data_IF_804358733846
#
_entry.id   IF_804358733846
#
_cell.length_a   1.000
_cell.length_b   1.000
_cell.length_c   1.000
_cell.angle_alpha   90.00
_cell.angle_beta   90.00
_cell.angle_gamma   90.00
#
_symmetry.space_group_name_H-M   'P 1'
#
loop_
_entity.id
_entity.type
_entity.pdbx_description
1 polymer ?
#
# COMPACT_ATOMS: atom_id res chain seq x y z
N UNK A 1 -5.32 -11.81 51.41
CA UNK A 1 -4.82 -12.72 50.70
C UNK A 1 -3.90 -11.99 50.10
N UNK A 2 -2.57 -12.39 49.72
CA UNK A 2 -1.34 -12.36 48.78
C UNK A 2 -1.87 -11.86 47.15
N UNK A 3 -1.17 -11.47 46.87
CA UNK A 3 -0.56 -11.78 45.04
C UNK A 3 -0.11 -10.50 44.21
N UNK A 4 0.64 -9.94 44.73
CA UNK A 4 1.31 -9.61 43.13
C UNK A 4 1.07 -9.32 41.83
N UNK A 5 0.52 -7.50 41.78
CA UNK A 5 0.57 -7.37 40.21
C UNK A 5 1.11 -5.75 39.96
N UNK A 6 2.38 -5.38 40.41
CA UNK A 6 3.18 -4.55 39.94
C UNK A 6 4.16 -4.58 38.87
N UNK A 7 4.42 -5.90 38.48
CA UNK A 7 5.57 -5.96 37.20
C UNK A 7 5.66 -6.14 35.87
N UNK A 8 4.84 -5.01 35.57
CA UNK A 8 4.44 -5.13 34.09
C UNK A 8 3.85 -4.06 33.54
N UNK A 9 4.78 -2.82 34.06
CA UNK A 9 5.13 -1.36 32.94
C UNK A 9 6.45 -1.37 33.45
N UNK A 10 7.49 -2.19 32.36
CA UNK A 10 8.74 -0.70 32.53
C UNK A 10 8.75 0.24 31.81
N UNK A 11 8.65 1.43 32.31
CA UNK A 11 8.80 2.93 32.29
C UNK A 11 8.73 3.52 33.52
N UNK A 12 9.73 3.51 34.63
CA UNK A 12 9.63 4.27 35.85
C UNK A 12 10.44 4.97 35.14
N UNK A 13 10.09 6.38 34.44
CA UNK A 13 10.77 7.51 34.00
C UNK A 13 11.02 8.41 35.78
N UNK A 14 12.15 8.66 35.82
CA UNK A 14 12.54 9.23 37.12
C UNK A 14 11.95 11.17 36.89
N UNK A 15 10.72 10.93 37.68
CA UNK A 15 9.75 12.24 38.38
C UNK A 15 11.10 13.01 39.36
N UNK A 16 12.54 13.50 38.80
CA UNK A 16 13.14 14.12 39.57
C UNK A 16 13.57 15.10 39.47
N UNK A 17 12.80 16.09 38.42
CA UNK A 17 13.80 17.10 38.41
C UNK A 17 12.59 18.39 38.54
N UNK A 18 11.67 18.35 39.55
CA UNK A 18 11.25 19.28 39.42
C UNK A 18 10.51 19.74 41.33
N UNK A 19 11.92 19.09 42.11
CA UNK A 19 11.99 20.19 43.10
C UNK A 19 12.54 21.28 42.91
N UNK A 20 12.30 22.51 42.64
CA UNK A 20 12.91 23.60 43.07
C UNK A 20 11.84 24.55 44.26
N UNK A 21 12.07 24.43 45.36
CA UNK A 21 11.17 25.32 46.27
C UNK A 21 12.10 26.69 46.09
N UNK A 22 10.82 27.47 45.90
CA UNK A 22 10.46 28.80 46.13
C UNK A 22 9.32 29.57 46.70
N UNK A 23 9.54 29.48 47.91
CA UNK A 23 8.20 29.71 48.97
C UNK A 23 8.28 31.65 48.43
N UNK A 24 7.14 31.89 48.31
CA UNK A 24 6.64 33.22 48.76
C UNK A 24 5.28 33.33 49.01
N UNK A 25 4.59 34.03 50.10
CA UNK A 25 3.66 34.12 50.68
C UNK A 25 2.46 35.08 49.66
N UNK A 26 1.58 34.74 49.05
CA UNK A 26 0.48 35.29 48.70
C UNK A 26 -0.73 35.41 49.51
N UNK A 27 -1.23 36.22 49.88
CA UNK A 27 -2.20 36.62 50.84
C UNK A 27 -3.66 36.43 49.75
N UNK A 28 -4.37 35.28 50.18
CA UNK A 28 -5.72 34.40 49.04
C UNK A 28 -6.79 35.47 49.62
N UNK A 29 -7.23 36.23 48.84
CA UNK A 29 -8.58 37.01 49.12
C UNK A 29 -9.27 35.47 47.64
N UNK A 30 -10.30 34.63 48.94
CA UNK A 30 -11.52 34.27 47.80
C UNK A 30 -12.48 34.71 47.66
N UNK A 31 -12.83 35.28 46.49
CA UNK A 31 -13.69 35.60 45.63
C UNK A 31 -14.57 34.33 45.09
N UNK A 32 -15.92 34.33 45.62
CA UNK A 32 -16.66 33.38 45.04
C UNK A 32 -17.19 33.18 43.63
N UNK A 33 -17.27 32.05 43.09
CA UNK A 33 -17.20 32.03 42.27
C UNK A 33 -19.48 31.51 41.64
N UNK A 34 -19.76 32.03 42.66
CA UNK A 34 -21.62 32.13 41.95
C UNK A 34 -22.21 33.00 41.85
N UNK A 35 -21.96 33.34 40.62
CA UNK A 35 -22.72 34.73 40.01
C UNK A 35 -24.36 33.70 39.62
N UNK A 36 -25.59 34.25 40.27
CA UNK A 36 -26.58 34.12 40.84
C UNK A 36 -27.70 34.78 39.38
N UNK A 37 -27.80 34.34 38.51
CA UNK A 37 -28.42 34.91 37.36
C UNK A 37 -29.71 36.13 37.57
N UNK A 38 -29.84 36.64 38.76
CA UNK A 38 -30.43 37.65 39.04
C UNK A 38 -30.39 39.23 39.03
N UNK A 39 -28.70 39.24 38.99
CA UNK A 39 -28.38 40.83 38.79
C UNK A 39 -28.09 41.54 37.52
N UNK A 40 -28.47 40.80 36.19
CA UNK A 40 -28.81 41.47 34.81
C UNK A 40 -29.95 42.76 34.56
N UNK A 41 -30.33 42.86 35.77
CA UNK A 41 -31.54 43.96 35.60
C UNK A 41 -31.38 45.46 35.14
N UNK A 42 -29.84 45.84 36.07
CA UNK A 42 -29.36 47.26 36.49
C UNK A 42 -29.19 48.08 34.86
N UNK A 43 -29.16 47.21 33.98
CA UNK A 43 -28.68 47.92 32.92
C UNK A 43 -30.02 47.42 31.77
N UNK A 44 -31.13 47.83 31.81
CA UNK A 44 -31.51 48.62 30.62
C UNK A 44 -30.87 49.08 29.27
N UNK A 45 -31.60 48.67 27.98
CA UNK A 45 -30.13 49.22 26.84
C UNK A 45 -30.74 50.62 26.83
N UNK A 46 -28.68 51.26 27.11
CA UNK A 46 -28.89 52.33 26.02
C UNK A 46 -28.99 52.26 25.12
N UNK A 47 -29.55 52.42 24.12
CA UNK A 47 -29.77 53.16 23.02
C UNK A 47 -28.49 52.76 22.28
N UNK A 48 -27.88 51.82 21.86
CA UNK A 48 -26.32 51.30 21.21
C UNK A 48 -26.59 51.50 19.52
N UNK A 49 -27.83 51.48 19.03
CA UNK A 49 -28.35 51.91 17.72
C UNK A 49 -28.13 52.68 17.43
N UNK A 50 -28.15 53.92 17.83
CA UNK A 50 -27.96 55.57 18.14
C UNK A 50 -26.90 55.77 18.05
N UNK A 51 -25.71 55.57 18.62
CA UNK A 51 -24.17 55.89 18.98
C UNK A 51 -23.62 55.98 17.08
N UNK A 52 -23.36 57.56 17.08
CA UNK A 52 -22.89 57.21 15.77
C UNK A 52 -20.94 56.35 15.75
N UNK A 53 -20.55 56.59 16.69
CA UNK A 53 -19.33 55.34 17.07
C UNK A 53 -19.78 53.84 16.58
N UNK A 54 -20.60 53.60 17.47
CA UNK A 54 -21.50 52.04 17.17
C UNK A 54 -21.71 51.74 15.40
N UNK A 55 -22.23 53.03 15.44
CA UNK A 55 -22.57 52.30 14.07
C UNK A 55 -21.84 52.76 12.77
N UNK A 56 -20.47 53.13 12.91
CA UNK A 56 -19.46 53.23 12.28
C UNK A 56 -18.65 51.54 12.52
N UNK A 57 -18.03 51.30 13.70
CA UNK A 57 -18.10 50.25 13.97
C UNK A 57 -18.76 48.70 13.24
N UNK A 58 -20.36 49.09 13.26
CA UNK A 58 -21.11 47.93 12.91
C UNK A 58 -20.78 47.99 10.91
N UNK A 59 -20.99 49.08 10.77
CA UNK A 59 -20.63 49.22 9.14
C UNK A 59 -19.24 48.22 8.53
N UNK A 60 -18.40 49.11 9.14
CA UNK A 60 -16.99 48.00 9.29
C UNK A 60 -16.82 46.53 9.17
N UNK A 61 -17.51 46.10 10.42
CA UNK A 61 -17.83 44.59 10.55
C UNK A 61 -18.89 44.37 9.57
N UNK A 62 -19.91 44.49 9.14
CA UNK A 62 -20.46 44.63 7.97
C UNK A 62 -19.66 44.11 6.89
N UNK A 63 -19.06 45.46 5.94
CA UNK A 63 -18.36 44.91 5.02
C UNK A 63 -17.08 44.30 5.13
N UNK A 64 -16.73 43.67 5.94
CA UNK A 64 -15.83 43.01 6.13
C UNK A 64 -15.92 41.49 6.25
N UNK A 65 -17.38 41.64 6.72
CA UNK A 65 -17.95 39.94 6.60
C UNK A 65 -18.57 39.95 5.28
N UNK A 66 -19.08 40.70 4.25
CA UNK A 66 -19.58 40.63 2.84
C UNK A 66 -18.73 40.04 2.38
N UNK A 67 -17.38 40.91 2.46
CA UNK A 67 -16.02 40.50 1.68
C UNK A 67 -15.65 39.27 2.01
N UNK A 68 -15.58 38.29 3.50
CA UNK A 68 -15.35 36.79 3.35
C UNK A 68 -16.88 36.35 2.82
N UNK A 69 -17.28 36.55 2.98
CA UNK A 69 -18.60 35.58 2.56
C UNK A 69 -18.24 35.78 0.73
N UNK A 70 -18.84 36.58 0.34
CA UNK A 70 -18.33 36.64 -1.43
C UNK A 70 -16.84 35.87 -1.54
N UNK A 71 -15.80 35.74 -0.80
CA UNK A 71 -14.13 34.73 -0.85
C UNK A 71 -14.43 33.46 -0.85
N UNK A 72 -15.59 33.46 0.72
CA UNK A 72 -16.44 31.91 0.83
C UNK A 72 -17.35 31.31 -0.27
N UNK A 73 -17.42 31.86 -0.82
CA UNK A 73 -18.74 31.16 -1.86
C UNK A 73 -17.55 31.11 -3.08
N UNK A 74 -17.14 31.88 -3.50
CA UNK A 74 -15.97 31.66 -4.83
C UNK A 74 -15.24 30.11 -4.73
N UNK A 75 -14.85 30.57 -3.51
CA UNK A 75 -13.51 29.15 -2.51
C UNK A 75 -14.55 27.60 -3.09
N UNK A 76 -16.11 27.79 -2.22
CA UNK A 76 -17.07 26.74 -2.13
C UNK A 76 -17.39 26.25 -4.00
N UNK A 77 -17.35 26.93 -4.53
CA UNK A 77 -17.69 27.11 -5.86
C UNK A 77 -16.09 26.46 -6.57
N UNK A 78 -15.31 26.86 -6.87
CA UNK A 78 -14.17 26.36 -7.45
C UNK A 78 -13.88 24.90 -6.59
N UNK A 79 -13.64 24.57 -5.73
CA UNK A 79 -13.62 23.45 -5.09
C UNK A 79 -14.79 22.55 -5.27
N UNK A 80 -15.78 23.09 -5.33
CA UNK A 80 -16.99 21.97 -5.79
C UNK A 80 -16.53 21.77 -7.63
N UNK A 81 -16.39 22.63 -8.43
CA UNK A 81 -16.28 21.91 -9.33
C UNK A 81 -15.15 21.39 -9.89
N UNK A 82 -14.04 21.44 -9.23
CA UNK A 82 -12.50 20.43 -8.72
C UNK A 82 -13.22 19.04 -8.76
N UNK A 83 -13.94 18.95 -7.45
CA UNK A 83 -14.69 17.63 -7.38
C UNK A 83 -15.45 16.85 -8.22
N UNK A 84 -16.47 17.90 -9.05
CA UNK A 84 -16.96 17.27 -9.96
C UNK A 84 -16.76 16.60 -10.92
N UNK A 85 -15.51 17.59 -11.45
CA UNK A 85 -14.26 17.25 -12.60
C UNK A 85 -13.65 15.65 -12.44
N UNK A 86 -13.09 15.50 -10.94
CA UNK A 86 -12.35 14.71 -10.31
C UNK A 86 -13.31 13.11 -11.14
N UNK A 87 -14.61 13.62 -9.91
CA UNK A 87 -15.55 12.20 -10.01
C UNK A 87 -16.14 12.18 -11.73
N UNK A 88 -16.30 12.79 -12.41
CA UNK A 88 -16.15 12.49 -14.20
C UNK A 88 -15.28 11.89 -14.64
N UNK A 89 -13.88 12.31 -14.45
CA UNK A 89 -12.83 11.97 -14.68
C UNK A 89 -12.24 10.04 -14.20
N UNK A 90 -13.19 9.75 -12.25
CA UNK A 90 -12.76 8.41 -12.13
C UNK A 90 -14.03 7.81 -12.81
N UNK A 91 -15.43 7.96 -12.96
CA UNK A 91 -16.70 7.42 -13.94
C UNK A 91 -15.92 7.01 -14.94
N UNK A 92 -15.47 7.73 -16.00
CA UNK A 92 -14.74 7.46 -17.47
C UNK A 92 -13.96 6.53 -17.15
N UNK A 93 -13.07 6.16 -15.88
CA UNK A 93 -12.10 5.51 -16.02
C UNK A 93 -12.54 4.12 -15.38
N UNK A 94 -13.68 4.35 -14.47
CA UNK A 94 -14.59 2.63 -14.26
C UNK A 94 -15.17 2.20 -15.69
N UNK A 95 -15.88 3.58 -16.66
CA UNK A 95 -16.74 2.79 -17.55
C UNK A 95 -15.78 1.73 -18.60
N UNK A 96 -14.24 2.55 -18.58
CA UNK A 96 -13.46 1.85 -19.65
C UNK A 96 -12.72 0.71 -19.22
N UNK A 97 -12.68 0.47 -17.69
CA UNK A 97 -12.11 -0.54 -17.07
C UNK A 97 -13.41 -1.54 -17.58
N UNK A 98 -14.52 -1.86 -17.13
CA UNK A 98 -16.25 -2.45 -17.23
C UNK A 98 -16.03 -2.85 -18.63
N UNK A 99 -15.72 -2.06 -19.75
CA UNK A 99 -15.37 -2.30 -21.22
C UNK A 99 -14.75 -3.20 -21.53
N UNK A 100 -13.33 -3.13 -20.83
CA UNK A 100 -12.19 -4.10 -21.29
C UNK A 100 -12.58 -5.18 -20.79
N UNK A 101 -13.05 -5.06 -19.52
CA UNK A 101 -13.40 -6.39 -18.11
C UNK A 101 -14.12 -7.59 -18.91
N UNK A 102 -15.52 -6.72 -19.64
CA UNK A 102 -16.83 -7.91 -20.40
C UNK A 102 -16.26 -8.13 -21.76
N UNK A 103 -15.10 -7.42 -22.03
CA UNK A 103 -14.59 -8.07 -23.54
C UNK A 103 -13.85 -9.14 -23.50
N UNK A 104 -12.71 -9.31 -21.98
CA UNK A 104 -11.50 -10.23 -21.73
C UNK A 104 -12.78 -11.50 -21.43
N UNK A 105 -13.30 -11.55 -20.78
CA UNK A 105 -14.39 -12.61 -20.03
C UNK A 105 -15.07 -13.16 -21.06
N UNK A 106 -15.80 -12.41 -22.55
CA UNK A 106 -16.38 -12.93 -23.60
C UNK A 106 -15.60 -13.94 -24.09
N UNK A 107 -14.57 -13.09 -24.36
CA UNK A 107 -12.98 -13.57 -24.81
C UNK A 107 -12.92 -15.13 -24.62
N UNK A 108 -12.23 -14.89 -23.00
CA UNK A 108 -11.97 -16.31 -22.65
C UNK A 108 -12.99 -17.45 -22.01
N UNK A 109 -13.98 -16.71 -21.96
CA UNK A 109 -15.34 -18.20 -22.11
C UNK A 109 -15.49 -18.68 -23.06
N UNK A 110 -15.43 -18.16 -24.81
CA UNK A 110 -15.46 -18.31 -25.78
C UNK A 110 -14.25 -19.50 -25.90
N UNK A 111 -12.98 -19.23 -25.49
CA UNK A 111 -11.91 -19.94 -25.75
C UNK A 111 -12.42 -21.38 -24.39
N UNK A 112 -12.84 -21.18 -23.50
CA UNK A 112 -12.83 -22.49 -22.67
C UNK A 112 -13.79 -23.13 -22.77
N UNK A 113 -14.86 -22.72 -23.78
CA UNK A 113 -15.75 -24.02 -24.18
C UNK A 113 -15.56 -24.72 -25.56
N UNK A 114 -14.07 -24.51 -26.19
CA UNK A 114 -13.28 -25.53 -26.77
C UNK A 114 -12.15 -26.49 -26.23
N UNK A 115 -12.35 -26.44 -24.39
CA UNK A 115 -11.88 -27.42 -23.79
C UNK A 115 -12.67 -28.56 -23.04
N UNK A 116 -12.71 -29.34 -23.60
CA UNK A 116 -13.66 -30.44 -23.17
C UNK A 116 -13.29 -31.00 -21.62
N UNK A 117 -14.13 -31.04 -20.74
CA UNK A 117 -13.77 -31.19 -19.31
C UNK A 117 -13.69 -33.12 -19.15
N UNK A 118 -13.21 -33.90 -20.07
CA UNK A 118 -12.76 -34.60 -19.76
C UNK A 118 -10.87 -35.43 -20.02
N UNK A 119 -9.79 -34.34 -19.54
CA UNK A 119 -8.65 -34.56 -19.76
C UNK A 119 -7.97 -33.77 -18.73
N UNK A 120 -8.79 -33.69 -17.15
CA UNK A 120 -7.94 -33.66 -16.21
C UNK A 120 -8.46 -34.79 -15.06
N UNK A 121 -7.61 -35.04 -14.34
CA UNK A 121 -7.25 -36.30 -13.22
C UNK A 121 -7.98 -35.33 -12.07
N UNK A 122 -9.00 -35.81 -11.82
CA UNK A 122 -9.38 -35.22 -10.14
C UNK A 122 -8.22 -35.72 -8.96
N UNK A 123 -7.30 -35.20 -8.18
CA UNK A 123 -7.06 -35.30 -7.35
C UNK A 123 -7.81 -34.60 -5.59
N UNK A 124 -8.37 -35.25 -4.99
CA UNK A 124 -9.19 -35.68 -3.99
C UNK A 124 -8.01 -35.10 -2.63
N UNK A 125 -8.35 -33.05 -2.72
CA UNK A 125 -8.14 -33.05 -1.78
C UNK A 125 -9.22 -32.15 -0.62
N UNK A 126 -10.15 -32.46 0.78
CA UNK A 126 -10.61 -32.61 1.21
C UNK A 126 -11.37 -31.31 1.64
N UNK A 127 -12.51 -30.56 1.63
CA UNK A 127 -12.95 -29.78 1.45
C UNK A 127 -13.59 -29.63 3.35
N UNK A 128 -13.01 -29.29 4.37
CA UNK A 128 -13.44 -29.11 5.86
C UNK A 128 -12.98 -28.36 6.33
N UNK A 129 -11.96 -27.52 6.20
CA UNK A 129 -11.55 -26.85 7.16
C UNK A 129 -11.57 -24.80 7.29
N UNK A 130 -12.19 -24.60 5.49
CA UNK A 130 -12.28 -23.66 4.88
C UNK A 130 -13.66 -22.94 5.58
N UNK A 131 -14.53 -24.02 4.84
CA UNK A 131 -15.98 -23.65 4.74
C UNK A 131 -16.84 -23.53 6.27
N UNK A 132 -16.21 -23.26 7.12
CA UNK A 132 -16.58 -23.36 8.56
C UNK A 132 -16.54 -21.86 9.43
N UNK A 133 -15.31 -21.46 8.71
CA UNK A 133 -14.89 -20.38 9.13
C UNK A 133 -15.34 -19.24 8.57
N UNK A 134 -15.88 -19.04 7.24
CA UNK A 134 -16.88 -18.19 6.53
C UNK A 134 -18.16 -18.34 6.94
N UNK A 135 -18.74 -19.26 7.27
CA UNK A 135 -20.50 -19.23 7.86
C UNK A 135 -20.35 -18.40 9.38
N UNK A 136 -19.71 -18.18 10.11
CA UNK A 136 -19.22 -17.81 11.56
C UNK A 136 -19.03 -16.36 11.14
N UNK A 137 -18.21 -16.19 10.61
CA UNK A 137 -17.87 -14.83 9.83
C UNK A 137 -19.47 -13.70 9.88
N UNK A 138 -19.83 -14.17 8.35
CA UNK A 138 -20.89 -13.99 7.91
C UNK A 138 -22.35 -13.75 8.81
N UNK A 139 -22.75 -14.75 9.79
CA UNK A 139 -23.21 -15.01 11.29
C UNK A 139 -23.46 -13.93 12.09
N UNK A 140 -21.60 -12.88 11.96
CA UNK A 140 -21.68 -12.19 13.43
C UNK A 140 -21.64 -10.79 13.30
N UNK A 141 -21.80 -10.50 11.86
CA UNK A 141 -21.78 -8.67 11.40
C UNK A 141 -23.24 -8.43 10.97
N UNK A 142 -24.35 -8.93 11.25
CA UNK A 142 -25.51 -8.50 10.60
C UNK A 142 -26.47 -7.67 11.82
N UNK A 143 -25.57 -7.21 13.00
CA UNK A 143 -26.09 -7.39 14.59
C UNK A 143 -25.68 -5.54 15.33
N UNK A 144 -25.05 -4.63 14.25
CA UNK A 144 -24.47 -3.89 15.18
C UNK A 144 -23.42 -2.47 14.25
N UNK A 145 -25.08 -2.06 13.76
CA UNK A 145 -24.11 -0.70 13.54
C UNK A 145 -23.23 -0.58 12.01
N UNK A 146 -23.47 -0.71 11.35
CA UNK A 146 -22.44 -0.17 9.78
C UNK A 146 -21.25 0.84 9.74
N UNK A 147 -20.44 0.80 10.07
CA UNK A 147 -19.09 1.42 9.87
C UNK A 147 -17.76 0.79 10.00
N UNK A 148 -17.59 -0.65 10.08
CA UNK A 148 -16.59 -1.37 10.11
C UNK A 148 -16.64 -2.37 8.91
N UNK A 149 -17.34 -2.74 8.11
CA UNK A 149 -17.21 -3.69 6.93
C UNK A 149 -16.01 -3.26 5.99
N UNK A 150 -16.37 -2.10 5.66
CA UNK A 150 -15.72 -1.38 4.18
C UNK A 150 -14.11 -0.86 4.48
N UNK A 151 -13.41 -0.85 6.04
CA UNK A 151 -11.83 -1.42 5.99
C UNK A 151 -11.33 -2.43 5.60
N UNK A 152 -12.10 -3.19 5.92
CA UNK A 152 -11.55 -5.13 5.38
C UNK A 152 -11.71 -5.58 4.12
N UNK A 153 -13.15 -5.21 3.49
CA UNK A 153 -13.52 -5.11 2.41
C UNK A 153 -12.42 -5.00 1.09
N UNK A 154 -12.57 -3.05 1.53
CA UNK A 154 -12.00 -2.43 0.59
C UNK A 154 -10.21 -2.69 0.34
N UNK A 155 -9.83 -2.97 1.55
CA UNK A 155 -8.31 -3.54 1.49
C UNK A 155 -7.77 -4.71 1.19
N UNK A 156 -8.56 -5.20 1.40
CA UNK A 156 -8.05 -6.84 1.09
C UNK A 156 -8.46 -6.68 -0.98
N UNK A 157 -9.17 -6.06 -1.52
CA UNK A 157 -9.53 -5.95 -3.25
C UNK A 157 -8.29 -4.58 -3.62
N UNK A 158 -7.88 -3.95 -3.25
CA UNK A 158 -6.75 -2.92 -2.89
C UNK A 158 -5.56 -3.74 -3.33
N UNK A 159 -5.27 -4.53 -2.17
CA UNK A 159 -3.73 -5.14 -1.89
C UNK A 159 -3.76 -6.08 -3.00
N UNK A 160 -4.59 -6.85 -3.72
CA UNK A 160 -4.64 -8.01 -4.44
C UNK A 160 -4.17 -7.44 -5.87
N UNK A 161 -5.07 -5.90 -6.28
CA UNK A 161 -4.76 -5.45 -7.49
C UNK A 161 -3.29 -4.97 -7.63
N UNK A 162 -2.37 -4.48 -6.44
CA UNK A 162 -0.96 -3.86 -6.20
C UNK A 162 -0.54 -5.09 -6.10
N UNK A 163 -0.94 -5.97 -5.70
CA UNK A 163 0.38 -7.22 -5.80
C UNK A 163 0.67 -8.11 -7.21
N UNK A 164 -0.59 -7.44 -8.01
CA UNK A 164 -0.63 -8.35 -8.79
C UNK A 164 0.30 -7.34 -10.20
N UNK A 165 0.46 -6.10 -9.89
CA UNK A 165 0.78 -4.86 -10.63
C UNK A 165 2.32 -4.97 -10.05
N UNK A 166 2.62 -5.63 -9.20
CA UNK A 166 4.06 -5.02 -8.21
C UNK A 166 4.84 -7.05 -9.22
N UNK A 167 3.62 -7.93 -8.87
CA UNK A 167 4.73 -9.13 -10.16
C UNK A 167 4.28 -9.02 -11.75
N UNK A 168 4.01 -8.10 -12.49
CA UNK A 168 3.71 -8.11 -13.81
C UNK A 168 5.34 -7.32 -13.63
N UNK A 169 5.47 -5.79 -13.24
CA UNK A 169 6.82 -4.67 -12.93
C UNK A 169 8.21 -5.87 -12.94
N UNK A 170 7.82 -7.11 -11.91
CA UNK A 170 8.72 -7.50 -11.71
C UNK A 170 8.85 -8.75 -12.40
N UNK A 171 8.53 -9.12 -12.93
CA UNK A 171 8.60 -10.18 -14.62
C UNK A 171 9.24 -9.19 -15.64
N UNK A 172 8.70 -8.29 -15.81
CA UNK A 172 9.64 -7.40 -17.21
C UNK A 172 10.92 -6.76 -16.60
N UNK A 173 11.11 -6.67 -15.40
CA UNK A 173 12.40 -6.25 -15.22
C UNK A 173 13.54 -7.49 -15.19
N UNK A 174 12.53 -8.47 -14.60
CA UNK A 174 13.69 -9.91 -14.91
C UNK A 174 13.64 -10.43 -16.49
N UNK A 175 12.93 -10.07 -17.41
CA UNK A 175 13.06 -10.13 -18.91
C UNK A 175 14.14 -9.44 -19.11
N UNK A 176 13.83 -7.82 -18.84
CA UNK A 176 15.23 -7.23 -19.43
C UNK A 176 16.21 -7.67 -18.93
N UNK A 177 16.68 -8.20 -17.56
CA UNK A 177 17.89 -8.27 -16.76
C UNK A 177 18.79 -9.59 -17.86
N UNK A 178 17.25 -10.70 -18.28
CA UNK A 178 17.74 -11.80 -18.64
C UNK A 178 18.18 -11.58 -19.79
N UNK A 179 17.61 -10.77 -20.67
CA UNK A 179 18.16 -10.29 -22.42
C UNK A 179 19.15 -9.90 -22.17
N UNK A 180 19.74 -8.79 -21.06
CA UNK A 180 20.91 -8.06 -21.14
C UNK A 180 21.70 -9.00 -21.03
N UNK A 181 21.69 -10.29 -20.20
CA UNK A 181 22.59 -11.34 -19.48
C UNK A 181 22.50 -12.34 -20.73
N UNK A 182 21.90 -12.41 -22.13
CA UNK A 182 21.78 -13.24 -22.93
C UNK A 182 22.95 -12.34 -24.08
N UNK A 183 22.67 -11.32 -23.80
CA UNK A 183 23.68 -10.58 -25.14
C UNK A 183 24.86 -10.77 -24.71
N UNK A 184 25.23 -9.87 -23.07
CA UNK A 184 26.49 -10.20 -22.66
C UNK A 184 27.08 -11.15 -22.51
N UNK A 185 26.54 -12.56 -22.77
CA UNK A 185 27.11 -13.95 -22.60
C UNK A 185 27.32 -14.33 -24.05
N UNK A 186 26.79 -13.91 -25.37
CA UNK A 186 27.03 -13.83 -26.36
C UNK A 186 28.45 -13.13 -26.92
N UNK A 187 28.08 -12.20 -26.06
CA UNK A 187 29.80 -11.19 -26.47
C UNK A 187 31.03 -11.45 -25.81
N UNK A 188 30.47 -11.94 -24.44
CA UNK A 188 31.80 -12.32 -23.57
C UNK A 188 32.27 -13.65 -24.43
N UNK A 189 31.11 -14.78 -24.33
CA UNK A 189 32.16 -15.97 -24.83
C UNK A 189 31.90 -16.20 -26.40
N UNK A 190 31.54 -15.48 -27.07
CA UNK A 190 32.04 -16.04 -28.80
C UNK A 190 32.20 -14.33 -29.23
N UNK A 191 32.41 -13.31 -28.47
CA UNK A 191 32.61 -12.29 -28.88
C UNK A 191 32.45 -11.63 -30.58
N UNK A 192 30.67 -12.22 -30.56
CA UNK A 192 30.20 -11.63 -31.59
C UNK A 192 28.85 -10.36 -31.20
N UNK A 193 29.02 -9.33 -31.88
CA UNK A 193 28.15 -8.50 -32.23
C UNK A 193 26.90 -8.36 -32.85
N UNK A 194 27.04 -9.61 -33.98
CA UNK A 194 25.45 -9.85 -34.41
C UNK A 194 25.67 -11.35 -34.42
N UNK A 195 24.42 -12.06 -35.10
CA UNK A 195 24.26 -13.27 -35.19
C UNK A 195 23.29 -13.66 -36.33
N UNK A 196 23.73 -14.52 -37.60
CA UNK A 196 22.77 -14.41 -38.54
C UNK A 196 22.71 -12.86 -39.44
N UNK A 197 23.23 -11.94 -39.02
CA UNK A 197 23.25 -10.47 -39.75
C UNK A 197 22.39 -9.62 -39.00
N UNK A 198 21.84 -10.46 -37.75
CA UNK A 198 21.25 -9.73 -37.54
C UNK A 198 21.83 -8.96 -35.91
N UNK A 199 21.52 -7.67 -35.56
CA UNK A 199 22.10 -7.10 -34.30
C UNK A 199 21.50 -8.11 -32.65
N UNK A 200 22.60 -8.49 -31.69
CA UNK A 200 21.84 -9.03 -30.67
C UNK A 200 20.62 -8.69 -29.91
N UNK A 201 20.46 -7.40 -29.97
CA UNK A 201 19.59 -6.37 -29.54
C UNK A 201 18.13 -6.84 -29.80
N UNK A 202 17.86 -7.00 -31.04
CA UNK A 202 16.82 -7.47 -31.87
C UNK A 202 16.30 -8.94 -32.16
N UNK A 203 17.04 -9.59 -31.35
CA UNK A 203 17.58 -11.11 -31.40
C UNK A 203 16.76 -11.58 -30.18
N UNK A 204 16.93 -11.04 -29.48
CA UNK A 204 16.67 -11.51 -28.06
C UNK A 204 15.30 -10.99 -27.60
N UNK A 205 14.16 -11.82 -27.28
CA UNK A 205 12.80 -10.96 -26.92
C UNK A 205 12.61 -11.91 -25.94
N UNK A 206 11.64 -10.80 -24.97
CA UNK A 206 10.91 -11.50 -23.98
C UNK A 206 10.69 -13.58 -23.90
N UNK A 207 10.86 -14.08 -25.25
CA UNK A 207 10.35 -15.14 -25.39
C UNK A 207 11.28 -16.22 -25.83
N UNK A 208 12.60 -15.12 -26.37
CA UNK A 208 13.42 -16.09 -26.69
C UNK A 208 14.69 -16.21 -26.08
N UNK A 209 14.78 -15.27 -24.82
CA UNK A 209 16.46 -15.10 -24.49
C UNK A 209 16.60 -15.82 -23.25
N UNK A 210 15.62 -16.87 -22.77
CA UNK A 210 15.96 -18.20 -21.97
C UNK A 210 16.57 -19.63 -22.77
N UNK A 211 15.09 -19.31 -24.16
CA UNK A 211 15.20 -20.88 -24.94
C UNK A 211 17.37 -21.44 -25.83
N UNK A 212 17.38 -22.13 -24.88
CA UNK A 212 18.66 -23.33 -25.00
C UNK A 212 18.64 -23.48 -27.03
N UNK A 213 17.69 -23.81 -27.06
CA UNK A 213 17.41 -24.75 -28.98
C UNK A 213 17.95 -23.22 -29.37
N UNK A 214 17.23 -22.24 -29.31
CA UNK A 214 17.62 -20.77 -30.46
C UNK A 214 19.01 -20.21 -29.72
N UNK A 215 19.63 -20.35 -28.78
CA UNK A 215 20.72 -20.09 -28.92
C UNK A 215 21.61 -20.57 -29.59
N UNK A 216 21.55 -21.89 -29.46
CA UNK A 216 22.24 -23.76 -30.12
C UNK A 216 22.16 -23.14 -31.94
N UNK A 217 20.49 -22.98 -32.41
CA UNK A 217 20.33 -22.72 -33.29
C UNK A 217 21.21 -21.87 -34.00
N UNK A 218 20.91 -20.66 -33.67
CA UNK A 218 21.79 -19.16 -34.28
C UNK A 218 23.51 -18.97 -33.85
N UNK A 219 23.97 -19.46 -32.92
CA UNK A 219 25.17 -19.64 -33.02
C UNK A 219 25.73 -21.06 -34.05
N UNK A 220 25.64 -21.70 -34.23
CA UNK A 220 25.55 -23.01 -35.23
C UNK A 220 25.47 -21.84 -36.84
N UNK A 221 24.15 -21.50 -37.12
CA UNK A 221 24.12 -20.97 -38.17
C UNK A 221 25.35 -19.85 -38.51
N UNK A 222 25.62 -19.07 -37.70
CA UNK A 222 26.39 -18.11 -37.58
C UNK A 222 27.64 -18.62 -37.97
N UNK A 223 28.05 -20.22 -37.04
CA UNK A 223 29.61 -20.89 -37.36
C UNK A 223 29.50 -21.49 -38.63
N UNK A 224 28.77 -21.87 -39.23
CA UNK A 224 28.28 -22.82 -40.65
C UNK A 224 28.70 -21.48 -41.99
N UNK A 225 27.96 -20.58 -41.61
CA UNK A 225 27.87 -19.68 -42.42
C UNK A 225 29.55 -18.63 -42.46
N UNK A 226 30.65 -18.87 -41.55
CA UNK A 226 31.86 -18.46 -41.47
C UNK A 226 32.49 -19.59 -42.09
N UNK A 227 32.25 -20.98 -42.04
CA UNK A 227 33.19 -21.70 -42.63
C UNK A 227 32.83 -21.69 -44.33
N UNK A 228 32.09 -21.28 -44.42
CA UNK A 228 31.39 -21.50 -45.64
C UNK A 228 32.41 -19.94 -46.57
N UNK A 229 32.41 -19.27 -45.57
CA UNK A 229 32.94 -17.98 -45.66
C UNK A 229 34.49 -18.15 -45.61
N UNK A 230 35.12 -18.69 -45.11
CA UNK A 230 36.83 -18.88 -44.84
C UNK A 230 37.04 -18.39 -44.09
N UNK A 231 36.00 -17.51 -43.52
CA UNK A 231 36.72 -16.62 -42.09
C UNK A 231 36.52 -16.79 -40.84
N UNK A 232 36.68 -18.06 -40.42
CA UNK A 232 36.84 -18.88 -39.12
C UNK A 232 38.06 -18.73 -38.57
N UNK A 233 39.32 -18.57 -39.20
CA UNK A 233 40.38 -18.55 -38.62
C UNK A 233 41.22 -17.08 -37.83
N UNK A 234 40.20 -17.04 -38.29
CA UNK A 234 40.02 -14.81 -37.28
C UNK A 234 38.96 -14.90 -36.05
N UNK A 235 38.60 -15.79 -36.06
CA UNK A 235 36.92 -16.15 -34.84
C UNK A 235 37.29 -17.09 -33.74
N UNK A 236 36.46 -16.91 -32.93
CA UNK A 236 36.74 -17.63 -31.54
C UNK A 236 36.39 -19.40 -32.16
N UNK A 237 35.62 -19.19 -33.22
CA UNK A 237 35.37 -20.46 -33.80
C UNK A 237 36.73 -21.65 -34.13
N UNK A 238 37.95 -20.55 -34.38
CA UNK A 238 38.65 -21.03 -34.97
C UNK A 238 39.41 -22.41 -33.12
N UNK A 239 38.92 -21.65 -32.41
CA UNK A 239 39.88 -22.55 -31.03
C UNK A 239 38.79 -23.70 -30.77
N UNK A 240 37.78 -23.35 -30.95
CA UNK A 240 37.23 -24.92 -30.90
C UNK A 240 37.10 -25.99 -32.45
N UNK A 241 38.14 -25.42 -33.13
CA UNK A 241 38.58 -26.29 -34.58
C UNK A 241 39.78 -26.63 -34.68
N UNK A 242 41.01 -26.04 -33.86
CA UNK A 242 42.15 -26.07 -33.54
C UNK A 242 42.08 -27.03 -32.58
N UNK A 243 40.86 -27.00 -31.45
CA UNK A 243 41.20 -28.26 -30.40
C UNK A 243 40.87 -29.52 -31.14
N UNK A 244 39.74 -29.47 -32.00
CA UNK A 244 39.07 -31.06 -32.38
C UNK A 244 39.60 -30.87 -33.94
N UNK A 245 40.47 -30.89 -34.42
CA UNK A 245 41.09 -31.19 -35.93
C UNK A 245 40.29 -32.75 -36.20
N UNK A 246 39.65 -31.88 -37.66
CA UNK A 246 38.82 -33.11 -37.94
C UNK A 246 37.83 -34.04 -37.13
N UNK A 247 37.31 -33.40 -36.31
CA UNK A 247 35.96 -34.03 -35.67
C UNK A 247 34.91 -32.86 -35.23
N UNK A 248 33.77 -32.55 -36.36
CA UNK A 248 33.35 -31.63 -36.57
C UNK A 248 32.26 -31.88 -35.67
N UNK A 249 31.97 -32.91 -34.87
CA UNK A 249 30.78 -33.49 -33.86
C UNK A 249 31.23 -32.85 -32.89
N UNK A 250 32.86 -32.65 -32.36
CA UNK A 250 33.13 -32.28 -31.30
C UNK A 250 33.17 -31.09 -30.87
N UNK A 251 33.32 -30.01 -31.91
CA UNK A 251 33.37 -28.81 -32.12
C UNK A 251 31.74 -28.33 -31.74
N UNK A 252 30.66 -29.08 -32.60
CA UNK A 252 29.43 -28.34 -32.50
C UNK A 252 28.99 -28.86 -30.71
N UNK A 253 29.54 -29.84 -30.20
CA UNK A 253 29.16 -30.45 -29.28
C UNK A 253 29.53 -29.04 -28.13
N UNK A 254 30.88 -28.84 -28.40
CA UNK A 254 31.23 -27.59 -27.63
C UNK A 254 30.60 -26.52 -27.57
N UNK A 255 30.01 -25.65 -28.75
CA UNK A 255 29.04 -24.92 -29.35
C UNK A 255 28.43 -25.02 -28.54
N UNK A 256 27.40 -26.23 -28.86
CA UNK A 256 26.42 -26.22 -27.95
C UNK A 256 26.52 -25.80 -26.41
N UNK A 257 27.66 -26.41 -25.88
CA UNK A 257 27.49 -26.77 -24.69
C UNK A 257 27.65 -24.78 -23.96
N UNK A 258 28.38 -24.10 -24.78
CA UNK A 258 28.88 -22.67 -24.69
C UNK A 258 26.82 -21.99 -24.16
N UNK A 259 26.70 -22.55 -25.75
CA UNK A 259 25.52 -22.18 -26.29
C UNK A 259 24.26 -22.14 -24.64
N UNK A 260 23.98 -23.28 -24.70
CA UNK A 260 23.70 -23.27 -23.65
C UNK A 260 23.95 -23.15 -22.31
N UNK A 261 24.83 -22.80 -21.72
CA UNK A 261 25.34 -22.43 -20.45
C UNK A 261 25.02 -20.56 -20.54
N UNK A 262 25.06 -20.43 -21.96
CA UNK A 262 24.77 -18.89 -22.48
C UNK A 262 22.95 -18.62 -21.38
N UNK A 263 22.17 -19.57 -22.20
CA UNK A 263 20.98 -19.33 -21.73
C UNK A 263 20.51 -19.51 -20.57
N UNK A 264 21.31 -20.47 -19.90
CA UNK A 264 21.10 -21.06 -18.38
C UNK A 264 21.51 -19.68 -17.27
N UNK A 265 22.59 -19.04 -17.79
CA UNK A 265 23.07 -18.17 -17.08
C UNK A 265 21.92 -16.61 -17.29
N UNK A 266 21.32 -16.58 -18.64
CA UNK A 266 20.21 -15.63 -18.87
C UNK A 266 19.20 -16.12 -18.26
N UNK A 267 18.62 -17.30 -17.85
CA UNK A 267 17.27 -17.65 -17.23
C UNK A 267 17.72 -17.68 -15.70
N UNK A 268 18.72 -17.33 -15.27
CA UNK A 268 19.18 -17.22 -14.06
C UNK A 268 18.92 -15.62 -13.54
N UNK A 269 19.61 -15.20 -14.26
CA UNK A 269 19.62 -13.66 -14.20
C UNK A 269 18.23 -13.17 -14.19
N UNK A 270 17.63 -13.51 -15.18
CA UNK A 270 15.91 -13.08 -14.92
C UNK A 270 14.95 -13.83 -13.92
N UNK A 271 15.33 -14.89 -13.41
CA UNK A 271 14.71 -15.15 -12.14
C UNK A 271 15.09 -14.68 -11.03
N UNK A 272 16.73 -14.59 -10.90
CA UNK A 272 17.19 -13.68 -9.93
C UNK A 272 16.49 -12.00 -9.61
N UNK A 273 16.20 -11.30 -10.61
CA UNK A 273 16.06 -10.09 -10.73
C UNK A 273 14.68 -10.15 -9.97
N UNK A 274 13.68 -11.10 -10.65
CA UNK A 274 12.47 -11.24 -10.45
C UNK A 274 12.24 -11.48 -9.16
N UNK A 275 12.84 -12.13 -8.69
CA UNK A 275 12.79 -12.44 -6.90
C UNK A 275 13.08 -11.28 -6.59
N UNK A 276 14.30 -10.86 -6.26
CA UNK A 276 14.72 -9.81 -6.11
C UNK A 276 13.36 -8.60 -5.87
N UNK A 277 13.01 -8.13 -7.24
CA UNK A 277 11.95 -6.90 -7.19
C UNK A 277 10.67 -7.06 -6.57
N UNK A 278 10.09 -9.12 -6.67
CA UNK A 278 9.42 -8.87 -5.35
C UNK A 278 9.03 -9.05 -4.34
N UNK A 279 10.82 -9.21 -3.83
CA UNK A 279 10.81 -9.46 -2.64
C UNK A 279 11.15 -7.88 -2.20
N UNK A 280 11.08 -6.85 -2.61
CA UNK A 280 11.54 -5.38 -2.24
C UNK A 280 10.01 -4.87 -2.12
N UNK A 281 9.18 -5.55 -2.95
CA UNK A 281 7.79 -5.08 -3.40
C UNK A 281 7.25 -5.09 -1.80
N UNK A 282 7.74 -6.89 -1.52
CA UNK A 282 7.12 -7.05 -0.35
C UNK A 282 7.23 -6.45 0.86
N UNK A 283 8.65 -5.90 1.12
CA UNK A 283 9.32 -5.25 1.92
C UNK A 283 8.45 -4.06 2.39
N UNK A 284 8.28 -3.08 1.17
CA UNK A 284 7.78 -2.08 1.26
C UNK A 284 6.08 -2.35 1.34
N UNK A 285 5.73 -3.39 1.00
CA UNK A 285 4.48 -3.63 1.81
C UNK A 285 3.82 -3.78 3.46
N UNK A 286 5.33 -4.35 3.95
CA UNK A 286 5.01 -4.66 5.29
C UNK A 286 5.31 -3.76 6.01
N UNK A 287 6.15 -2.32 5.33
CA UNK A 287 6.50 -1.17 6.00
C UNK A 287 5.19 -0.19 6.09
N UNK A 288 4.59 -0.05 5.16
CA UNK A 288 3.15 0.19 5.09
C UNK A 288 2.44 0.24 6.24
N UNK A 289 2.27 -1.74 6.25
CA UNK A 289 0.96 -2.39 7.31
C UNK A 289 1.82 -1.41 8.41
N UNK A 290 3.02 -1.58 9.36
CA UNK A 290 3.59 -1.45 10.41
C UNK A 290 3.08 0.43 10.65
N UNK A 291 3.26 0.83 9.87
CA UNK A 291 2.51 2.89 9.68
C UNK A 291 1.54 2.19 10.23
N UNK A 292 0.64 1.43 9.33
CA UNK A 292 -1.10 1.40 9.73
C UNK A 292 -1.20 1.02 10.90
N UNK A 293 -0.48 0.05 11.57
CA UNK A 293 -0.85 -1.13 12.43
C UNK A 293 -0.64 0.16 13.95
N UNK A 294 0.73 0.69 13.82
CA UNK A 294 1.25 2.25 14.86
C UNK A 294 0.26 3.36 14.82
N UNK A 295 -0.80 3.48 13.79
CA UNK A 295 -1.70 4.46 13.85
C UNK A 295 -2.93 3.83 14.39
N UNK A 296 -3.64 2.51 14.20
CA UNK A 296 -4.44 2.14 14.78
C UNK A 296 -4.02 1.64 16.17
N UNK A 297 -3.35 1.34 16.43
CA UNK A 297 -2.56 1.29 18.13
C UNK A 297 -2.97 2.82 18.91
N UNK A 298 -2.44 3.74 18.19
CA UNK A 298 -2.38 5.48 18.88
C UNK A 298 -3.83 5.42 18.81
N UNK A 299 -5.01 5.60 17.93
CA UNK A 299 -6.44 5.29 18.36
C UNK A 299 -6.86 4.58 19.32
N UNK A 300 -6.60 3.80 19.69
CA UNK A 300 -7.40 2.62 20.12
C UNK A 300 -6.78 3.17 21.76
N UNK A 301 -5.23 3.31 21.87
CA UNK A 301 -4.76 4.04 23.46
C UNK A 301 -5.71 4.80 23.68
N UNK A 302 -5.97 6.14 22.96
CA UNK A 302 -6.63 7.21 22.79
C UNK A 302 -7.67 7.56 23.43
N UNK A 303 -8.47 5.87 22.75
CA UNK A 303 -9.73 5.54 22.92
C UNK A 303 -9.75 5.18 24.23
N UNK A 304 -9.33 4.10 24.90
CA UNK A 304 -8.77 3.90 26.06
C UNK A 304 -8.33 5.25 27.10
N UNK A 305 -7.89 5.43 27.26
CA UNK A 305 -7.50 6.86 28.18
C UNK A 305 -9.24 7.83 28.60
N UNK A 306 -9.78 8.33 26.93
CA UNK A 306 -11.31 8.94 27.20
C UNK A 306 -11.80 8.00 28.23
N UNK A 307 -12.33 6.35 27.57
CA UNK A 307 -13.28 5.00 28.15
C UNK A 307 -12.73 5.54 29.89
N UNK A 308 -11.18 5.46 30.26
CA UNK A 308 -11.02 5.76 31.52
C UNK A 308 -11.82 6.89 32.57
N UNK A 309 -11.66 8.06 32.30
CA UNK A 309 -11.73 9.23 32.07
C UNK A 309 -13.13 9.43 32.77
N UNK A 310 -13.57 8.90 31.31
CA UNK A 310 -15.14 8.74 31.36
C UNK A 310 -15.75 7.61 32.63
N UNK A 311 -15.48 6.69 33.53
CA UNK A 311 -15.44 5.73 34.34
C UNK A 311 -15.39 6.37 35.35
N UNK A 312 -14.26 7.36 35.65
CA UNK A 312 -14.32 8.04 36.76
C UNK A 312 -14.71 9.58 36.93
N UNK A 313 -15.12 9.91 35.80
CA UNK A 313 -16.26 11.04 35.88
C UNK A 313 -17.81 10.36 35.86
N UNK A 314 -18.36 9.75 35.50
CA UNK A 314 -19.25 8.59 35.98
C UNK A 314 -19.96 7.70 37.08
N UNK A 315 -18.26 7.26 37.96
CA UNK A 315 -18.16 7.20 39.47
C UNK A 315 -18.26 8.45 40.27
N UNK A 316 -17.89 9.48 40.14
CA UNK A 316 -17.70 10.85 40.94
C UNK A 316 -19.37 11.45 40.85
N UNK A 317 -19.66 11.09 39.54
CA UNK A 317 -21.55 11.32 39.16
C UNK A 317 -22.04 10.77 40.07
N UNK A 318 -22.30 9.26 40.37
CA UNK A 318 -22.99 8.59 40.99
C UNK A 318 -22.52 8.59 42.24
N UNK A 319 -21.68 9.07 43.32
CA UNK A 319 -21.23 9.07 44.27
C UNK A 319 -21.91 10.27 45.46
N UNK A 320 -21.77 11.56 44.03
CA UNK A 320 -22.36 12.61 44.58
C UNK A 320 -24.16 12.55 44.43
N UNK A 321 -24.61 11.79 43.86
CA UNK A 321 -26.34 11.36 43.17
C UNK A 321 -26.49 10.68 44.97
N UNK A 322 -25.88 9.83 45.36
CA UNK A 322 -25.73 9.28 46.77
C UNK A 322 -26.13 9.63 47.83
N UNK A 323 -25.10 10.23 48.27
CA UNK A 323 -24.66 11.67 49.06
C UNK A 323 -25.85 12.46 49.28
N UNK A 324 -26.46 13.30 47.71
CA UNK A 324 -27.67 14.01 48.24
C UNK A 324 -28.98 13.40 48.49
N UNK A 325 -29.01 12.09 48.11
CA UNK A 325 -30.23 11.42 48.60
C UNK A 325 -30.03 10.78 50.20
N UNK A 326 -29.04 10.87 50.86
CA UNK A 326 -29.02 10.49 52.07
C UNK A 326 -29.07 12.32 52.46
N UNK A 327 -28.85 13.29 52.10
CA UNK A 327 -29.17 14.60 52.95
C UNK A 327 -30.54 14.65 53.11
N UNK A 328 -31.22 14.71 51.74
CA UNK A 328 -33.11 14.60 51.49
C UNK A 328 -33.79 14.05 52.82
N UNK A 329 -33.19 12.67 53.06
CA UNK A 329 -33.95 11.80 53.73
C UNK A 329 -33.73 12.26 55.17
N UNK A 330 -32.41 12.99 55.93
CA UNK A 330 -32.59 13.29 56.83
C UNK A 330 -32.96 14.66 57.12
N UNK A 331 -33.63 15.40 56.31
CA UNK A 331 -34.35 16.84 56.26
C UNK A 331 -35.46 16.57 56.61
N UNK A 332 -36.10 15.52 56.03
CA UNK A 332 -37.71 14.90 56.13
C UNK A 332 -38.09 14.23 57.33
N UNK A 333 -37.25 14.14 58.07
CA UNK A 333 -37.03 13.53 59.64
C UNK A 333 -36.99 14.80 61.05
#
# INVERSE_FOLDING_TARGET
MKIHYINILLFVLPLNILVNTRKNPSITQKIPITRLFCECELYAPANYDSDPEMKKVMEIFNKQTQQRFEEYDERIKTTRQKCKDQCDKDIKKIILRDKIEKKLTEKLGVLQTDITTEDIPTCFCEKSVADKTEKVCLQCGYGLGSVAPSVGLIGSLSVNVWKTGAFLAAAEKGTEAGIEAAIQGIKTEFVLNKLGGVGLEKLFTAKTFNKNTFFVQKILEEYYTMCKNGTVQDSIFDLFVTKYPDKEHMVIKSITASANNIALKAGNAAKTTEAAEIALANTASYNLYLSIAYSVIAIVVIVFVMFIIYLILRYRRKKKMKKKLQYIKLLEE
#
